data_IF_485024411429
#
_entry.id   IF_485024411429
#
_cell.length_a   1.000
_cell.length_b   1.000
_cell.length_c   1.000
_cell.angle_alpha   90.00
_cell.angle_beta   90.00
_cell.angle_gamma   90.00
#
_symmetry.space_group_name_H-M   'P 1'
#
loop_
_entity.id
_entity.type
_entity.pdbx_description
1 polymer ?
#
# COMPACT_ATOMS: atom_id res chain seq x y z
N UNK A 1 -5.55 11.82 -0.54
CA UNK A 1 -5.14 11.06 1.12
C UNK A 1 -5.69 11.06 2.29
N UNK A 2 -6.66 10.00 2.75
CA UNK A 2 -7.73 10.22 3.64
C UNK A 2 -7.19 10.19 5.03
N UNK A 3 -7.55 10.97 5.81
CA UNK A 3 -7.14 11.28 7.38
C UNK A 3 -8.59 10.11 7.38
N UNK A 4 -8.18 8.99 8.40
CA UNK A 4 -9.05 8.81 9.43
C UNK A 4 -8.62 9.19 10.89
N UNK A 5 -9.34 10.33 11.67
CA UNK A 5 -8.67 11.21 12.21
C UNK A 5 -8.31 10.40 13.97
N UNK A 6 -7.22 10.32 13.89
CA UNK A 6 -5.98 10.05 14.89
C UNK A 6 -6.51 11.52 15.55
N UNK A 7 -6.91 11.20 16.91
CA UNK A 7 -7.20 12.31 18.17
C UNK A 7 -5.68 13.19 18.41
N UNK A 8 -5.75 13.98 18.97
CA UNK A 8 -4.18 14.49 18.94
C UNK A 8 -3.29 14.07 19.49
N UNK A 9 -3.32 13.01 20.50
CA UNK A 9 -2.49 11.96 21.38
C UNK A 9 -1.60 11.56 20.80
N UNK A 10 -0.40 11.67 20.93
CA UNK A 10 0.47 10.25 19.94
C UNK A 10 -0.21 9.32 18.69
N UNK A 11 0.50 9.32 17.40
CA UNK A 11 0.07 8.48 16.70
C UNK A 11 1.27 7.40 17.13
N UNK A 12 0.56 6.62 17.77
CA UNK A 12 1.07 5.06 18.98
C UNK A 12 0.73 4.28 17.94
N UNK A 13 1.52 3.52 16.94
CA UNK A 13 1.64 2.08 16.09
C UNK A 13 1.77 1.78 16.72
N UNK A 14 0.69 0.50 17.43
CA UNK A 14 1.50 -0.75 18.17
C UNK A 14 1.25 -1.84 17.31
N UNK A 15 2.19 -2.27 17.38
CA UNK A 15 2.90 -3.31 16.26
C UNK A 15 2.94 -4.70 17.52
N UNK A 16 2.70 -5.80 16.71
CA UNK A 16 2.76 -7.26 17.06
C UNK A 16 2.88 -7.88 15.82
N UNK A 17 3.82 -9.28 15.72
CA UNK A 17 3.80 -9.95 14.58
C UNK A 17 3.03 -11.13 15.06
N UNK A 18 2.67 -11.58 13.74
CA UNK A 18 1.73 -12.74 13.81
C UNK A 18 1.70 -13.94 14.82
N UNK A 19 3.06 -14.39 14.38
CA UNK A 19 3.60 -15.57 15.48
C UNK A 19 4.91 -15.65 15.90
N UNK A 20 5.24 -16.52 16.89
CA UNK A 20 6.68 -15.73 17.18
C UNK A 20 7.79 -16.01 16.63
N UNK A 21 8.05 -17.66 16.33
CA UNK A 21 9.01 -18.16 15.73
C UNK A 21 9.41 -18.01 14.45
N UNK A 22 7.98 -18.09 13.85
CA UNK A 22 8.01 -17.89 12.05
C UNK A 22 8.36 -16.59 11.46
N UNK A 23 7.19 -15.33 11.79
CA UNK A 23 7.40 -14.46 11.64
C UNK A 23 8.44 -13.25 12.24
N UNK A 24 8.76 -13.56 13.27
CA UNK A 24 9.89 -13.19 13.84
C UNK A 24 11.21 -13.23 13.04
N UNK A 25 11.38 -14.68 13.17
CA UNK A 25 12.68 -15.06 12.20
C UNK A 25 12.83 -13.92 11.32
N UNK A 26 11.91 -14.21 9.86
CA UNK A 26 11.65 -13.82 8.59
C UNK A 26 11.51 -12.62 8.32
N UNK A 27 10.83 -11.86 9.09
CA UNK A 27 10.78 -10.11 8.95
C UNK A 27 11.05 -9.16 9.45
N UNK A 28 11.74 -9.80 11.22
CA UNK A 28 11.57 -8.63 12.14
C UNK A 28 12.61 -7.26 11.45
N UNK A 29 13.89 -8.01 11.35
CA UNK A 29 15.02 -7.14 11.17
C UNK A 29 14.58 -5.75 10.34
N UNK A 30 13.47 -6.47 8.64
CA UNK A 30 13.89 -5.41 8.15
C UNK A 30 12.20 -4.88 8.18
N UNK A 31 11.46 -5.34 8.83
CA UNK A 31 10.80 -4.10 9.48
C UNK A 31 11.14 -3.62 10.28
N UNK A 32 11.68 -3.61 11.59
CA UNK A 32 12.30 -2.62 12.13
C UNK A 32 12.97 -1.69 11.17
N UNK A 33 13.94 -2.36 10.56
CA UNK A 33 14.47 -1.11 9.90
C UNK A 33 14.21 -0.30 8.90
N UNK A 34 12.49 -0.83 8.00
CA UNK A 34 11.67 0.13 7.70
C UNK A 34 11.09 1.41 8.45
N UNK A 35 10.54 0.73 10.23
CA UNK A 35 9.77 1.63 11.09
C UNK A 35 10.84 3.00 11.28
N UNK A 36 12.38 2.60 11.50
CA UNK A 36 13.67 3.16 11.20
C UNK A 36 13.50 4.12 10.45
N UNK A 37 14.16 3.61 9.09
CA UNK A 37 14.17 4.96 8.06
C UNK A 37 12.65 5.21 7.93
N UNK A 38 11.33 5.11 8.56
CA UNK A 38 10.64 6.46 8.41
C UNK A 38 10.70 7.50 8.98
N UNK A 39 10.99 7.26 10.48
CA UNK A 39 11.72 8.06 11.56
C UNK A 39 12.76 8.96 11.15
N UNK A 40 14.04 8.53 10.53
CA UNK A 40 14.75 8.93 10.07
C UNK A 40 14.50 10.21 8.40
N UNK A 41 13.77 9.62 7.68
CA UNK A 41 13.02 10.99 6.47
C UNK A 41 12.09 11.87 7.53
N UNK A 42 11.26 11.43 8.48
CA UNK A 42 10.82 12.37 9.10
C UNK A 42 11.59 13.83 10.08
N UNK A 43 13.25 13.33 9.64
CA UNK A 43 13.63 13.99 10.60
C UNK A 43 14.06 13.68 12.06
N UNK A 44 13.74 12.28 12.81
CA UNK A 44 14.28 12.18 13.66
C UNK A 44 12.61 11.64 14.72
N UNK A 45 12.91 11.51 16.16
CA UNK A 45 11.36 10.50 16.86
C UNK A 45 10.76 11.75 16.84
N UNK A 46 9.44 11.45 16.85
CA UNK A 46 8.49 12.46 17.01
C UNK A 46 8.23 13.32 18.39
N UNK A 47 8.45 14.68 17.76
CA UNK A 47 8.47 16.10 18.83
C UNK A 47 8.29 17.37 17.52
N UNK A 48 8.31 18.64 18.89
CA UNK A 48 8.15 19.67 18.12
C UNK A 48 9.08 19.99 16.56
N UNK A 49 10.60 19.67 16.88
CA UNK A 49 11.73 19.80 15.70
C UNK A 49 11.20 19.05 14.67
N UNK A 50 10.73 17.88 14.85
CA UNK A 50 10.60 16.59 13.48
C UNK A 50 9.53 17.17 13.07
N UNK A 51 8.50 17.59 14.08
CA UNK A 51 6.88 18.22 13.28
C UNK A 51 6.03 16.92 12.85
N UNK A 52 5.99 15.96 13.86
CA UNK A 52 5.25 14.98 13.84
C UNK A 52 4.69 14.27 15.13
N UNK A 53 4.24 13.53 15.19
CA UNK A 53 3.65 12.68 16.67
C UNK A 53 3.86 11.15 16.24
N UNK A 54 4.28 10.28 15.24
CA UNK A 54 4.52 9.08 15.11
C UNK A 54 5.37 8.72 15.41
N UNK A 55 5.28 7.44 16.51
CA UNK A 55 6.14 6.60 16.85
C UNK A 55 5.64 5.10 16.81
N UNK A 56 6.69 4.11 16.46
CA UNK A 56 6.59 2.63 16.24
C UNK A 56 7.07 2.38 17.54
N UNK A 57 5.78 1.15 17.95
CA UNK A 57 5.92 0.59 19.10
C UNK A 57 5.51 -1.33 19.41
N UNK A 58 6.92 -2.08 19.98
CA UNK A 58 5.94 -3.32 19.65
C UNK A 58 5.15 -3.81 20.92
N UNK A 59 4.41 -4.26 20.71
CA UNK A 59 3.42 -4.69 21.94
C UNK A 59 4.03 -6.16 23.15
N UNK A 60 3.87 -5.29 24.46
CA UNK A 60 4.85 -6.03 24.84
C UNK A 60 3.71 -6.79 26.48
N UNK A 61 3.74 -7.77 27.25
CA UNK A 61 3.47 -7.93 27.96
C UNK A 61 3.87 -7.33 29.34
N UNK A 62 3.59 -7.17 30.73
CA UNK A 62 3.86 -6.65 31.75
C UNK A 62 5.16 -7.10 32.10
N UNK A 63 5.92 -8.08 31.58
CA UNK A 63 7.37 -8.54 31.92
C UNK A 63 8.29 -8.32 30.85
N UNK A 64 7.91 -7.00 29.81
CA UNK A 64 8.64 -7.05 28.58
C UNK A 64 8.71 -7.44 27.65
N UNK A 65 8.00 -8.34 28.09
CA UNK A 65 8.22 -9.91 26.67
C UNK A 65 7.32 -9.35 25.46
N UNK A 66 7.27 -9.61 24.02
CA UNK A 66 6.51 -9.34 23.30
C UNK A 66 5.57 -10.27 23.08
N UNK A 67 4.16 -9.42 22.39
CA UNK A 67 3.21 -10.19 22.57
C UNK A 67 2.84 -10.36 21.59
N UNK A 68 2.39 -11.57 20.90
CA UNK A 68 1.91 -12.25 18.99
C UNK A 68 0.19 -11.51 18.91
N UNK A 69 0.45 -11.70 17.79
CA UNK A 69 -0.99 -11.70 17.53
C UNK A 69 -2.19 -12.55 17.61
N UNK A 70 -1.19 -13.57 17.20
CA UNK A 70 -1.79 -15.03 17.40
C UNK A 70 -1.25 -15.57 18.35
N UNK A 71 -2.36 -17.02 18.59
CA UNK A 71 -1.57 -18.48 19.96
C UNK A 71 -0.20 -19.04 18.60
N UNK A 72 0.28 -19.81 19.50
CA UNK A 72 1.52 -20.50 18.72
C UNK A 72 0.67 -21.19 17.61
N UNK A 73 -0.48 -22.01 18.39
CA UNK A 73 -1.13 -23.43 17.95
C UNK A 73 -2.44 -22.97 16.71
N UNK A 74 -2.42 -21.65 16.92
CA UNK A 74 -3.93 -21.29 15.84
C UNK A 74 -3.36 -20.11 15.20
N UNK A 75 -3.12 -19.49 14.14
CA UNK A 75 -2.28 -18.87 13.52
C UNK A 75 -4.01 -17.60 13.24
N UNK A 76 -5.09 -18.05 13.23
CA UNK A 76 -6.23 -17.43 13.03
C UNK A 76 -6.78 -16.78 14.23
N UNK A 77 -6.89 -17.99 15.25
CA UNK A 77 -7.14 -17.08 16.60
C UNK A 77 -6.50 -15.87 16.90
N UNK A 78 -7.04 -14.94 17.17
CA UNK A 78 -6.63 -13.59 17.46
C UNK A 78 -6.38 -14.20 19.72
N UNK A 79 -5.25 -13.31 19.61
CA UNK A 79 -4.69 -13.39 20.98
C UNK A 79 -5.50 -12.11 21.80
N UNK A 80 -6.36 -12.55 22.70
CA UNK A 80 -7.48 -11.50 23.42
C UNK A 80 -6.53 -10.43 24.43
N UNK A 81 -5.04 -10.75 24.54
CA UNK A 81 -4.30 -9.96 25.45
C UNK A 81 -3.59 -8.82 24.26
N UNK A 82 -4.23 -8.54 22.99
CA UNK A 82 -3.60 -7.91 22.27
C UNK A 82 -4.64 -7.27 21.74
N UNK A 83 -4.77 -5.72 21.59
CA UNK A 83 -5.66 -5.03 21.56
C UNK A 83 -5.91 -5.07 19.55
N UNK A 84 -7.27 -4.63 19.61
CA UNK A 84 -7.72 -5.25 18.12
C UNK A 84 -7.37 -3.67 17.20
N UNK A 85 -6.54 -2.63 17.61
CA UNK A 85 -6.37 -1.52 16.90
C UNK A 85 -4.81 -2.20 16.88
N UNK A 86 -4.08 -2.50 16.91
CA UNK A 86 -2.31 -3.32 16.68
C UNK A 86 -2.54 -3.62 15.55
N UNK A 87 -1.14 -2.61 14.39
CA UNK A 87 -1.24 -3.68 14.06
C UNK A 87 -0.57 -4.50 13.64
N UNK A 88 -0.95 -5.77 13.25
CA UNK A 88 -0.47 -7.33 12.90
C UNK A 88 0.50 -7.08 11.72
N UNK A 89 1.81 -8.19 11.73
CA UNK A 89 3.14 -8.17 10.73
C UNK A 89 3.17 -9.60 10.84
N UNK A 90 2.94 -10.05 9.15
CA UNK A 90 3.13 -11.05 9.19
C UNK A 90 3.75 -11.76 8.11
N UNK A 91 4.73 -12.60 7.83
CA UNK A 91 5.46 -13.02 6.91
C UNK A 91 4.66 -14.46 5.96
N UNK A 92 4.84 -14.04 4.24
CA UNK A 92 3.80 -15.02 4.05
C UNK A 92 5.05 -15.30 2.61
N UNK A 93 5.22 -16.69 2.39
CA UNK A 93 5.82 -17.49 1.57
C UNK A 93 5.45 -17.17 -0.02
N UNK A 94 4.41 -17.32 -0.03
CA UNK A 94 3.66 -17.56 -1.59
C UNK A 94 2.07 -16.48 -1.61
N UNK A 95 2.03 -15.53 -0.95
CA UNK A 95 1.13 -14.30 -1.12
C UNK A 95 1.82 -12.92 -1.68
N UNK A 96 1.28 -12.16 -2.52
CA UNK A 96 2.03 -11.13 -2.59
C UNK A 96 1.88 -9.64 -1.26
N UNK A 97 2.77 -8.99 -1.45
CA UNK A 97 2.93 -7.90 -0.45
C UNK A 97 1.26 -7.02 -0.08
N UNK A 98 1.01 -6.72 0.78
CA UNK A 98 -0.07 -6.01 1.18
C UNK A 98 -0.55 -5.13 2.67
N UNK A 99 -0.35 -4.14 2.91
CA UNK A 99 -1.22 -3.35 4.08
C UNK A 99 -2.95 -2.77 4.11
N UNK A 100 -2.76 -2.60 5.06
CA UNK A 100 -4.35 -2.32 5.31
C UNK A 100 -3.82 -0.62 5.35
N UNK A 101 -5.18 0.26 4.49
CA UNK A 101 -4.83 1.65 4.38
C UNK A 101 -5.30 2.07 5.70
N UNK A 102 -4.51 3.06 6.72
CA UNK A 102 -4.92 3.59 8.08
C UNK A 102 -5.68 2.59 8.97
N UNK A 103 -6.08 3.66 10.21
CA UNK A 103 -6.52 2.77 11.04
C UNK A 103 -7.98 2.88 11.33
N UNK A 104 -8.58 0.93 11.19
CA UNK A 104 -9.58 0.83 11.20
C UNK A 104 -10.52 0.67 12.48
N UNK A 105 -11.51 1.03 13.15
CA UNK A 105 -11.83 0.98 14.61
C UNK A 105 -13.29 0.04 14.52
N UNK A 106 -13.38 -0.82 14.23
CA UNK A 106 -14.41 -2.00 14.41
C UNK A 106 -14.62 -3.17 14.98
N UNK A 107 -13.54 -2.77 16.34
CA UNK A 107 -13.81 -3.90 17.22
C UNK A 107 -13.16 -5.05 16.70
N UNK A 108 -13.08 -5.43 15.58
CA UNK A 108 -12.65 -6.95 15.20
C UNK A 108 -10.99 -7.39 14.83
N UNK A 109 -10.70 -8.24 15.06
CA UNK A 109 -9.41 -8.68 14.93
C UNK A 109 -8.93 -8.71 13.60
N UNK A 110 -7.50 -8.53 13.15
CA UNK A 110 -7.01 -9.00 11.99
C UNK A 110 -7.33 -7.67 11.40
N UNK A 111 -7.42 -6.45 11.37
CA UNK A 111 -8.07 -5.20 10.68
C UNK A 111 -7.14 -4.53 10.00
N UNK A 112 -6.05 -4.81 11.04
CA UNK A 112 -4.71 -3.58 10.66
C UNK A 112 -4.08 -4.71 10.94
N UNK A 113 -3.51 -4.87 9.18
CA UNK A 113 -2.85 -5.94 8.64
C UNK A 113 -1.54 -5.38 7.56
N UNK A 114 -0.20 -5.92 7.92
CA UNK A 114 0.81 -5.91 7.03
C UNK A 114 0.83 -7.37 6.26
N UNK A 115 1.11 -7.84 5.17
CA UNK A 115 1.72 -9.06 4.85
C UNK A 115 3.09 -8.79 3.80
N UNK A 116 4.12 -9.22 4.61
CA UNK A 116 5.75 -9.38 3.86
C UNK A 116 5.72 -10.48 3.23
N UNK A 117 6.24 -10.67 2.39
CA UNK A 117 6.48 -11.58 1.14
C UNK A 117 7.70 -11.96 1.52
N UNK A 118 7.92 -13.42 0.49
CA UNK A 118 9.07 -14.00 0.29
C UNK A 118 10.06 -12.62 -0.58
N UNK A 119 11.34 -12.49 -0.80
CA UNK A 119 12.10 -11.40 -1.94
C UNK A 119 11.68 -9.78 -1.04
N UNK A 120 11.44 -9.77 0.27
CA UNK A 120 11.39 -8.56 1.11
C UNK A 120 12.77 -7.93 0.62
N UNK A 121 12.49 -6.17 0.13
CA UNK A 121 12.90 -5.15 0.62
C UNK A 121 12.53 -4.19 1.61
N UNK A 122 13.94 -3.31 2.07
CA UNK A 122 13.39 -2.39 3.10
C UNK A 122 12.53 -1.49 2.07
N UNK A 123 12.59 -1.06 0.98
CA UNK A 123 11.50 -0.44 0.18
C UNK A 123 9.83 -0.90 0.22
N UNK A 124 10.18 -2.26 0.12
CA UNK A 124 8.39 -2.72 0.40
C UNK A 124 8.03 -2.45 1.43
N UNK A 125 8.84 -2.68 2.91
CA UNK A 125 8.39 -2.67 4.35
C UNK A 125 8.06 -1.31 4.22
N UNK A 126 8.70 -0.15 3.81
CA UNK A 126 8.82 1.30 3.91
C UNK A 126 7.06 1.47 3.20
N UNK A 127 6.94 0.73 2.02
CA UNK A 127 5.94 1.10 1.01
C UNK A 127 4.23 0.52 1.68
N UNK A 128 4.50 -0.40 2.52
CA UNK A 128 3.25 -1.14 3.21
C UNK A 128 3.50 0.10 4.67
N UNK A 129 4.39 0.42 4.93
CA UNK A 129 3.91 1.31 6.42
C UNK A 129 3.62 2.62 5.50
N UNK A 130 3.95 2.82 4.72
CA UNK A 130 2.93 3.86 4.04
C UNK A 130 1.43 4.00 3.96
N UNK A 131 1.03 2.64 3.54
CA UNK A 131 -0.63 2.47 3.76
C UNK A 131 -0.85 2.22 5.16
N UNK A 132 -0.06 1.69 5.80
CA UNK A 132 -0.61 1.64 7.27
C UNK A 132 -0.81 3.13 7.73
N UNK A 133 0.21 3.96 7.55
CA UNK A 133 -0.47 5.63 7.54
C UNK A 133 -1.45 6.13 7.36
N UNK A 134 -1.91 5.15 6.03
CA UNK A 134 -3.29 5.17 5.71
C UNK A 134 -3.20 6.27 4.29
N UNK A 135 -2.10 6.19 3.57
CA UNK A 135 -1.66 6.58 2.18
C UNK A 135 -2.33 5.87 1.05
N UNK A 136 -2.71 6.09 0.01
CA UNK A 136 -3.44 5.21 -0.76
C UNK A 136 -2.40 5.24 -2.01
N UNK A 137 -2.36 4.28 -2.93
CA UNK A 137 -1.16 4.20 -4.04
C UNK A 137 -1.63 5.66 -4.66
N UNK A 138 -0.40 5.83 -5.52
CA UNK A 138 -0.45 7.50 -6.24
C UNK A 138 -1.14 7.51 -7.25
N UNK A 139 -0.83 6.29 -7.95
CA UNK A 139 -1.42 5.92 -9.38
C UNK A 139 -3.14 5.63 -9.37
N UNK A 140 -3.80 6.09 -7.86
CA UNK A 140 -5.06 5.99 -8.01
C UNK A 140 -5.61 7.36 -7.53
N UNK A 141 -4.98 7.84 -7.74
CA UNK A 141 -4.65 9.50 -7.18
C UNK A 141 -6.05 10.59 -8.67
N UNK A 142 -7.38 10.95 -7.88
CA UNK A 142 -8.20 11.40 -9.07
C UNK A 142 -7.46 12.26 -10.44
N UNK A 143 -6.70 12.93 -9.64
CA UNK A 143 -5.98 13.63 -11.70
C UNK A 143 -5.07 13.08 -12.13
N UNK A 144 -4.55 11.56 -11.65
CA UNK A 144 -3.65 11.24 -12.68
C UNK A 144 -3.61 10.90 -13.64
N UNK A 145 -4.77 10.92 -14.21
CA UNK A 145 -4.88 10.94 -15.59
C UNK A 145 -4.07 12.30 -16.49
N UNK A 146 -4.12 13.21 -15.65
CA UNK A 146 -3.31 14.13 -16.03
C UNK A 146 -1.90 13.89 -16.68
N UNK A 147 -1.03 12.84 -15.38
CA UNK A 147 0.47 13.00 -15.28
C UNK A 147 0.69 11.33 -15.82
N UNK A 148 -0.30 10.43 -16.06
CA UNK A 148 0.06 9.41 -16.25
C UNK A 148 -1.33 8.84 -16.90
N UNK A 149 -0.44 7.91 -18.00
CA UNK A 149 -1.09 6.68 -18.75
C UNK A 149 -1.63 5.40 -18.32
N UNK A 150 -2.18 4.75 -17.81
CA UNK A 150 -3.16 3.62 -17.97
C UNK A 150 -3.30 2.81 -18.89
N UNK A 151 -2.82 1.71 -19.20
CA UNK A 151 -2.68 0.71 -20.43
C UNK A 151 -3.19 -0.55 -19.56
N UNK A 152 -4.74 -0.81 -19.12
CA UNK A 152 -5.13 -2.25 -18.87
C UNK A 152 -4.30 -3.47 -19.45
N UNK A 153 -4.60 -2.94 -21.13
CA UNK A 153 -4.07 -4.16 -21.98
C UNK A 153 -3.02 -4.88 -21.67
N UNK A 154 -1.90 -4.14 -21.14
CA UNK A 154 -0.39 -4.07 -21.00
C UNK A 154 -0.24 -5.06 -19.58
N UNK A 155 -1.66 -5.29 -18.65
CA UNK A 155 -1.57 -6.26 -17.68
C UNK A 155 -1.22 -7.44 -18.01
N UNK A 156 -0.57 -8.79 -17.08
CA UNK A 156 0.21 -10.05 -17.08
C UNK A 156 -1.37 -10.31 -17.31
N UNK A 157 -2.29 -10.11 -16.46
CA UNK A 157 -3.30 -11.22 -16.40
C UNK A 157 -4.71 -10.62 -17.68
N UNK A 158 -4.24 -9.83 -18.06
CA UNK A 158 -5.63 -8.45 -18.76
C UNK A 158 -6.22 -9.56 -19.49
N UNK A 159 -5.98 -10.98 -20.75
CA UNK A 159 -6.69 -11.57 -21.46
C UNK A 159 -7.44 -12.61 -21.01
N UNK A 160 -6.79 -13.25 -19.79
CA UNK A 160 -7.51 -14.27 -18.77
C UNK A 160 -8.88 -13.38 -18.00
N UNK A 161 -8.39 -12.14 -17.53
CA UNK A 161 -9.52 -11.55 -16.90
C UNK A 161 -10.57 -11.08 -17.87
N UNK A 162 -10.12 -10.74 -18.97
CA UNK A 162 -11.17 -10.05 -20.32
C UNK A 162 -12.33 -10.92 -20.37
N UNK A 163 -11.83 -11.99 -21.01
CA UNK A 163 -12.29 -13.81 -21.45
C UNK A 163 -13.48 -14.12 -20.38
N UNK A 164 -12.98 -14.14 -18.95
CA UNK A 164 -13.60 -14.38 -17.70
C UNK A 164 -15.15 -13.17 -17.98
N UNK A 165 -14.57 -12.05 -17.81
CA UNK A 165 -15.80 -11.38 -17.72
C UNK A 165 -16.76 -11.14 -18.51
N UNK A 166 -16.33 -11.28 -19.94
CA UNK A 166 -17.08 -11.01 -21.20
C UNK A 166 -18.01 -12.59 -21.27
N UNK A 167 -17.50 -13.22 -21.12
CA UNK A 167 -18.14 -14.19 -20.60
C UNK A 167 -19.31 -14.57 -19.60
N UNK A 168 -19.29 -13.70 -18.77
CA UNK A 168 -20.05 -13.71 -17.47
C UNK A 168 -21.39 -12.26 -17.68
N UNK A 169 -20.54 -11.10 -18.36
CA UNK A 169 -21.32 -9.87 -18.35
C UNK A 169 -22.02 -9.75 -19.73
N UNK A 170 -21.25 -10.93 -20.37
CA UNK A 170 -22.09 -10.38 -22.25
C UNK A 170 -21.31 -8.95 -23.14
N UNK A 171 -22.01 -8.73 -23.90
CA UNK A 171 -21.38 -7.62 -24.94
C UNK A 171 -21.64 -6.42 -24.21
N UNK A 172 -22.13 -6.10 -23.59
CA UNK A 172 -22.21 -4.76 -23.14
C UNK A 172 -20.84 -4.24 -22.42
N UNK A 173 -20.18 -5.29 -21.52
CA UNK A 173 -18.93 -4.82 -20.90
C UNK A 173 -18.16 -4.35 -22.06
N UNK A 174 -17.39 -3.58 -22.02
CA UNK A 174 -16.24 -3.14 -22.83
C UNK A 174 -15.00 -3.31 -22.18
N UNK A 175 -13.70 -3.55 -22.88
CA UNK A 175 -12.36 -2.84 -22.28
C UNK A 175 -12.15 -1.68 -21.18
N UNK A 176 -12.81 -0.98 -22.07
CA UNK A 176 -12.18 0.48 -20.88
C UNK A 176 -13.33 0.78 -19.66
N UNK A 177 -14.41 0.15 -19.75
CA UNK A 177 -15.02 0.10 -18.46
C UNK A 177 -14.91 -0.79 -17.41
N UNK A 178 -14.21 -2.17 -17.84
CA UNK A 178 -14.07 -2.93 -16.81
C UNK A 178 -12.83 -2.39 -15.99
N UNK A 179 -12.18 -1.71 -16.18
CA UNK A 179 -10.99 -1.03 -15.46
C UNK A 179 -11.37 0.19 -15.03
N UNK A 180 -12.33 0.63 -14.88
CA UNK A 180 -13.03 1.78 -14.40
C UNK A 180 -14.10 0.92 -12.87
N UNK A 181 -14.08 0.08 -13.21
CA UNK A 181 -15.34 -0.42 -12.14
C UNK A 181 -14.87 -1.20 -10.91
N UNK A 182 -14.45 -0.94 -10.20
CA UNK A 182 -14.06 -1.34 -9.08
C UNK A 182 -14.74 -2.91 -8.11
N UNK A 183 -15.85 -3.05 -8.70
CA UNK A 183 -17.10 -3.53 -8.36
C UNK A 183 -16.60 -4.79 -9.07
N UNK A 184 -16.39 -4.72 -10.43
CA UNK A 184 -16.58 -6.04 -11.42
C UNK A 184 -14.98 -6.20 -11.53
N UNK A 185 -13.98 -5.70 -11.45
CA UNK A 185 -12.32 -5.92 -11.35
C UNK A 185 -12.47 -7.07 -9.74
N UNK A 186 -12.43 -6.67 -8.68
CA UNK A 186 -13.05 -7.84 -7.25
C UNK A 186 -13.76 -8.64 -7.49
N UNK A 187 -14.43 -8.61 -8.13
CA UNK A 187 -15.41 -9.86 -8.11
C UNK A 187 -15.24 -10.84 -8.85
N UNK A 188 -14.46 -10.32 -10.32
CA UNK A 188 -13.62 -11.72 -11.09
C UNK A 188 -12.01 -11.78 -11.20
N UNK A 189 -11.36 -11.16 -9.91
CA UNK A 189 -10.58 -11.40 -9.25
C UNK A 189 -8.77 -10.76 -10.85
N UNK A 190 -9.86 -9.68 -10.91
CA UNK A 190 -8.69 -8.97 -12.12
C UNK A 190 -7.71 -7.84 -11.16
N UNK A 191 -6.49 -8.17 -11.77
CA UNK A 191 -5.53 -7.25 -11.50
C UNK A 191 -5.63 -6.06 -11.48
N UNK A 192 -6.59 -5.47 -12.85
CA UNK A 192 -6.42 -3.75 -13.59
C UNK A 192 -7.35 -2.87 -11.87
N UNK A 193 -8.06 -3.96 -10.61
CA UNK A 193 -8.49 -3.17 -9.50
C UNK A 193 -7.45 -2.68 -9.00
N UNK A 194 -6.15 -2.79 -8.94
CA UNK A 194 -5.21 -1.76 -8.06
C UNK A 194 -5.10 -0.72 -8.96
N UNK A 195 -5.28 -0.52 -10.67
CA UNK A 195 -5.65 0.73 -11.10
C UNK A 195 -6.40 1.11 -11.53
N UNK A 196 -7.63 0.67 -10.40
CA UNK A 196 -9.06 1.85 -10.88
C UNK A 196 -9.01 3.18 -9.82
N UNK A 197 -9.28 3.88 -10.83
CA UNK A 197 -9.23 5.36 -9.78
C UNK A 197 -9.95 5.76 -8.56
N UNK A 198 -9.70 6.40 -7.84
CA UNK A 198 -10.67 7.27 -6.78
C UNK A 198 -10.77 5.95 -6.03
N UNK A 199 -10.61 4.64 -5.92
CA UNK A 199 -10.37 3.83 -5.37
C UNK A 199 -9.20 2.84 -4.71
N UNK A 200 -8.90 2.51 -3.24
CA UNK A 200 -8.40 2.00 -2.18
C UNK A 200 -8.80 0.38 -2.26
N UNK A 201 -8.01 -0.33 -2.63
CA UNK A 201 -8.93 -2.15 -2.15
C UNK A 201 -9.18 -1.82 -0.87
N UNK A 202 -10.49 -2.93 -0.51
CA UNK A 202 -11.60 -3.43 -1.72
C UNK A 202 -12.70 -2.31 -2.05
N UNK A 203 -12.78 -0.89 -2.05
CA UNK A 203 -13.61 -0.19 -2.92
C UNK A 203 -13.32 0.73 -1.98
N UNK A 204 -12.75 1.30 -1.27
CA UNK A 204 -12.90 2.58 -0.45
C UNK A 204 -12.56 3.76 -1.34
N UNK A 205 -13.23 5.13 -1.34
CA UNK A 205 -13.50 6.29 -1.94
C UNK A 205 -11.88 7.11 -1.63
N UNK A 206 -10.65 7.57 -2.11
CA UNK A 206 -9.57 8.16 -2.20
C UNK A 206 -10.72 9.63 -2.17
N UNK A 207 -10.19 10.25 -1.19
CA UNK A 207 -10.60 11.51 -1.39
C UNK A 207 -9.01 12.34 -0.80
N UNK A 208 -8.94 13.00 -1.69
CA UNK A 208 -7.25 13.56 -2.03
C UNK A 208 -7.46 15.14 -2.11
N UNK A 209 -6.61 15.65 -1.17
CA UNK A 209 -5.78 17.09 -0.27
C UNK A 209 -4.89 17.43 -1.01
N UNK A 210 -4.10 16.71 -1.54
CA UNK A 210 -2.56 17.26 -2.21
C UNK A 210 -2.52 17.09 -3.66
N UNK A 211 -1.45 17.63 -4.36
CA UNK A 211 -1.55 17.34 -5.38
C UNK A 211 -0.46 15.97 -6.50
N UNK A 212 -0.93 15.85 -7.36
CA UNK A 212 -0.35 14.91 -7.31
C UNK A 212 1.40 14.30 -7.56
N UNK A 213 1.73 13.26 -7.68
CA UNK A 213 3.42 13.19 -7.32
C UNK A 213 4.02 11.81 -7.33
N UNK A 214 4.61 11.87 -8.96
CA UNK A 214 5.26 10.92 -9.48
C UNK A 214 6.07 10.61 -9.01
N UNK A 215 6.92 11.55 -7.89
CA UNK A 215 8.28 10.69 -6.87
C UNK A 215 7.86 10.59 -5.65
N UNK A 216 6.19 9.31 -5.11
CA UNK A 216 5.78 9.43 -4.02
C UNK A 216 6.49 7.98 -4.21
N UNK A 217 6.82 7.68 -2.53
CA UNK A 217 7.07 5.92 -2.38
C UNK A 217 6.04 5.14 -2.51
N UNK A 218 4.63 5.43 -2.41
CA UNK A 218 3.47 4.99 -3.12
C UNK A 218 2.99 4.71 -4.10
N UNK A 219 3.55 5.20 -5.06
CA UNK A 219 3.90 5.40 -6.79
C UNK A 219 4.16 3.80 -7.19
N UNK A 220 3.38 3.16 -7.96
CA UNK A 220 4.23 1.93 -8.74
C UNK A 220 5.28 2.18 -10.02
N UNK A 221 5.77 1.43 -10.51
CA UNK A 221 7.01 1.60 -11.16
C UNK A 221 6.49 0.78 -12.29
N UNK A 222 6.83 1.53 -13.48
CA UNK A 222 6.13 0.93 -14.90
C UNK A 222 6.35 -0.51 -15.22
N UNK A 223 7.13 -0.99 -14.58
CA UNK A 223 8.21 -2.34 -14.64
C UNK A 223 8.10 -2.81 -13.01
N UNK A 224 6.61 -3.46 -13.02
CA UNK A 224 6.24 -4.22 -11.84
C UNK A 224 5.95 -5.54 -11.87
N UNK A 225 5.24 -6.21 -10.70
CA UNK A 225 4.79 -8.08 -11.08
C UNK A 225 3.25 -8.03 -11.74
N UNK A 226 2.69 -6.88 -11.93
CA UNK A 226 1.35 -6.71 -12.55
C UNK A 226 1.69 -6.52 -14.29
N UNK A 227 3.08 -6.24 -14.70
CA UNK A 227 3.41 -5.87 -16.10
C UNK A 227 3.32 -7.30 -16.78
N UNK A 228 3.15 -7.00 -17.90
CA UNK A 228 2.97 -8.49 -19.48
C UNK A 228 4.88 -8.03 -19.32
N UNK A 229 4.71 -9.44 -20.00
CA UNK A 229 6.30 -10.22 -20.79
C UNK A 229 7.00 -8.74 -21.02
N UNK A 230 6.75 -8.00 -21.97
CA UNK A 230 7.17 -6.89 -23.21
C UNK A 230 7.72 -5.63 -21.92
N UNK A 231 6.57 -5.55 -21.24
CA UNK A 231 7.38 -4.75 -20.20
C UNK A 231 8.13 -4.88 -19.60
N UNK A 232 8.40 -5.95 -18.98
CA UNK A 232 9.61 -6.14 -18.09
C UNK A 232 10.34 -6.89 -19.17
N UNK A 233 10.44 -7.24 -19.86
CA UNK A 233 12.06 -7.43 -20.56
C UNK A 233 12.58 -6.79 -21.21
N UNK A 234 11.87 -5.66 -22.75
CA UNK A 234 11.99 -4.45 -22.87
C UNK A 234 11.40 -2.91 -22.29
N UNK A 235 11.08 -2.85 -21.34
CA UNK A 235 10.20 -1.27 -21.26
C UNK A 235 9.16 -1.04 -21.79
N UNK A 236 8.70 -2.02 -22.68
CA UNK A 236 7.51 -1.18 -23.95
C UNK A 236 6.12 -2.09 -23.03
N UNK A 237 4.96 -1.25 -23.51
CA UNK A 237 3.72 -1.52 -23.16
C UNK A 237 3.55 -1.87 -22.06
N UNK A 238 3.72 -1.35 -21.28
CA UNK A 238 3.48 -0.95 -19.64
C UNK A 238 2.20 -0.66 -19.08
N UNK A 239 1.91 -1.26 -18.20
CA UNK A 239 0.48 -0.99 -17.68
C UNK A 239 0.36 0.57 -17.22
N UNK A 240 1.16 1.48 -16.35
CA UNK A 240 1.54 2.95 -16.01
C UNK A 240 3.08 3.23 -16.99
N UNK A 241 2.43 4.64 -17.53
CA UNK A 241 3.52 5.33 -17.90
C UNK A 241 3.26 6.30 -17.64
N UNK A 242 3.95 7.48 -17.32
CA UNK A 242 4.42 9.27 -17.07
C UNK A 242 4.15 9.56 -18.45
N UNK A 243 3.60 10.92 -18.66
CA UNK A 243 3.56 11.60 -19.95
C UNK A 243 4.91 12.27 -19.77
N UNK A 244 5.45 12.86 -20.55
CA UNK A 244 6.68 13.57 -20.64
C UNK A 244 6.31 15.06 -20.00
N UNK A 245 5.26 15.49 -20.77
CA UNK A 245 4.35 16.55 -20.03
C UNK A 245 3.38 16.26 -20.16
N UNK A 246 2.90 16.79 -18.66
CA UNK A 246 1.23 16.54 -18.47
C UNK A 246 0.07 17.65 -18.80
N UNK A 247 0.32 18.97 -19.63
CA UNK A 247 -0.18 19.57 -20.82
C UNK A 247 -0.27 19.19 -21.92
N UNK A 248 0.50 18.85 -22.25
CA UNK A 248 0.50 18.20 -24.00
C UNK A 248 1.25 16.77 -23.54
N UNK A 249 0.03 15.62 -23.73
CA UNK A 249 0.20 14.24 -23.57
C UNK A 249 0.31 13.75 -25.60
N UNK A 250 1.04 14.90 -26.34
CA UNK A 250 1.22 14.68 -27.85
C UNK A 250 2.86 14.25 -27.44
N UNK A 251 3.95 14.83 -26.42
CA UNK A 251 5.35 14.56 -26.33
C UNK A 251 5.42 13.65 -25.68
N UNK A 252 4.79 12.70 -25.86
CA UNK A 252 4.89 11.31 -25.63
C UNK A 252 5.03 10.86 -24.04
N UNK A 253 5.52 9.51 -23.84
CA UNK A 253 5.42 9.27 -22.27
C UNK A 253 7.03 8.07 -21.97
N UNK A 254 7.55 8.53 -20.84
CA UNK A 254 8.41 7.74 -20.14
C UNK A 254 8.16 6.52 -18.95
N UNK A 255 8.43 5.44 -18.66
CA UNK A 255 8.93 5.23 -17.80
C UNK A 255 8.90 5.98 -16.65
N UNK A 256 7.94 5.53 -15.45
CA UNK A 256 8.22 5.46 -13.63
C UNK A 256 9.36 4.07 -13.47
N UNK A 257 10.12 5.05 -13.02
CA UNK A 257 11.54 4.55 -11.96
C UNK A 257 10.86 4.47 -10.62
N UNK A 258 11.12 2.86 -10.14
CA UNK A 258 10.99 2.74 -8.46
C UNK A 258 11.26 3.68 -7.97
N UNK A 259 10.31 4.22 -6.93
CA UNK A 259 10.98 5.53 -5.92
C UNK A 259 11.79 4.43 -4.98
N UNK A 260 12.71 4.80 -4.60
CA UNK A 260 13.36 4.32 -3.00
C UNK A 260 13.30 5.16 -1.86
N UNK A 261 12.80 5.87 -1.50
CA UNK A 261 12.57 6.99 0.00
C UNK A 261 11.38 7.65 -0.02
N UNK A 262 10.27 7.25 0.95
CA UNK A 262 9.52 8.61 0.37
C UNK A 262 9.84 9.84 0.31
N UNK A 263 8.94 10.56 -0.48
CA UNK A 263 9.09 12.13 -1.43
C UNK A 263 9.16 13.42 0.14
N UNK A 264 9.47 14.23 -0.47
CA UNK A 264 8.86 15.24 0.31
C UNK A 264 8.01 15.96 0.58
N UNK A 265 6.52 15.18 -0.42
CA UNK A 265 4.86 15.38 0.24
C UNK A 265 4.87 14.02 0.77
N UNK A 266 5.40 13.03 0.20
CA UNK A 266 4.58 12.26 1.38
C UNK A 266 5.16 12.48 2.68
N UNK A 267 6.05 12.90 3.25
CA UNK A 267 6.35 13.26 4.84
C UNK A 267 6.24 14.53 5.06
N UNK A 268 5.48 15.65 4.02
CA UNK A 268 4.81 16.80 4.39
C UNK A 268 3.25 16.01 4.60
N UNK A 269 2.78 15.29 3.92
CA UNK A 269 1.59 14.60 4.15
C UNK A 269 0.87 13.83 5.27
N UNK A 270 2.31 13.10 6.14
CA UNK A 270 2.50 12.75 7.11
C UNK A 270 2.62 13.35 8.40
N UNK A 271 3.41 14.85 8.54
CA UNK A 271 3.40 15.58 9.29
C UNK A 271 2.34 16.53 9.14
N UNK A 272 1.30 16.75 8.33
CA UNK A 272 0.07 17.23 8.50
C UNK A 272 -0.96 16.52 8.76
N UNK A 273 -0.99 14.95 8.96
CA UNK A 273 -2.11 14.23 9.36
C UNK A 273 -1.87 13.91 10.79
N UNK A 274 -0.51 13.50 10.96
CA UNK A 274 0.18 13.36 12.40
C UNK A 274 0.73 14.50 12.91
N UNK A 275 0.18 15.86 13.40
CA UNK A 275 1.34 17.12 13.83
C UNK A 275 1.31 16.96 15.20
N UNK A 276 2.93 17.31 15.81
CA UNK A 276 3.09 17.01 17.02
C UNK A 276 2.20 18.32 18.13
#
# INVERSE_FOLDING_TARGET
MIALSLLPFLALLATALAQETHDRRNIRNVVENGMAKWIEHLGGPASRTSGHAISFQERKNAQGKPLYCASPTNRDAWNDKVPHDTLAMEYTENKGWGGSVGLTRNGKPWQQLVYIANGYTLLGVMHELGHVLGMAHEHNHPDRDTYLKITPKALADWDSCWQRVHAHEGPLITPENLCRSIRLTIKYGCTCAAFVKNYVEPGWPIKSNAGFDIASIMHYASVSGYSNQRCITKGEDCPVVAYVDPKDHGKGTRLVEQVRRPSEKDLMWVKRNYPW
#
